data_IF_221714642904
#
_entry.id   IF_221714642904
#
_cell.length_a   1.000
_cell.length_b   1.000
_cell.length_c   1.000
_cell.angle_alpha   90.00
_cell.angle_beta   90.00
_cell.angle_gamma   90.00
#
_symmetry.space_group_name_H-M   'P 1'
#
loop_
_entity.id
_entity.type
_entity.pdbx_description
1 polymer ?
#
# COMPACT_ATOMS: atom_id res chain seq x y z
N UNK A 1 -20.87 32.60 -14.39
CA UNK A 1 -20.61 33.87 -14.94
C UNK A 1 -21.96 34.91 -14.64
N UNK A 2 -21.32 36.39 -14.91
CA UNK A 2 -21.71 37.62 -14.17
C UNK A 2 -22.24 38.52 -15.42
N UNK A 3 -23.55 38.98 -15.76
CA UNK A 3 -23.89 39.79 -16.66
C UNK A 3 -24.05 41.50 -15.87
N UNK A 4 -23.42 42.20 -16.46
CA UNK A 4 -24.34 43.48 -15.73
C UNK A 4 -24.48 44.40 -16.98
N UNK A 5 -26.32 44.93 -16.77
CA UNK A 5 -27.47 45.40 -17.32
C UNK A 5 -26.72 47.12 -16.44
N UNK A 6 -26.72 48.29 -17.74
CA UNK A 6 -26.48 49.41 -16.93
C UNK A 6 -27.33 50.75 -18.41
N UNK A 7 -27.47 51.45 -17.77
CA UNK A 7 -28.20 52.86 -18.63
C UNK A 7 -27.00 53.70 -18.51
N UNK A 8 -27.45 54.50 -19.90
CA UNK A 8 -26.31 55.50 -19.95
C UNK A 8 -27.21 56.55 -20.04
N UNK A 9 -28.32 57.10 -19.43
CA UNK A 9 -29.22 58.05 -19.22
C UNK A 9 -28.40 58.65 -18.22
N UNK A 10 -28.13 59.98 -18.00
CA UNK A 10 -27.81 60.98 -16.95
C UNK A 10 -28.43 60.45 -15.40
N UNK A 11 -29.84 60.45 -15.66
CA UNK A 11 -30.81 60.44 -14.49
C UNK A 11 -30.28 58.58 -13.79
N UNK A 12 -29.06 57.78 -14.69
CA UNK A 12 -29.44 56.82 -13.65
C UNK A 12 -27.50 56.45 -13.86
N UNK A 13 -27.14 57.46 -13.99
CA UNK A 13 -25.30 57.49 -13.36
C UNK A 13 -24.70 56.94 -12.32
N UNK A 14 -25.11 57.49 -11.55
CA UNK A 14 -25.05 56.88 -9.84
C UNK A 14 -25.42 55.28 -9.45
N UNK A 15 -26.65 54.65 -10.63
CA UNK A 15 -26.83 53.48 -10.06
C UNK A 15 -25.89 52.64 -11.15
N UNK A 16 -25.65 53.05 -12.33
CA UNK A 16 -24.65 52.83 -13.12
C UNK A 16 -23.27 52.26 -12.48
N UNK A 17 -22.84 53.77 -11.80
CA UNK A 17 -21.39 53.22 -11.08
C UNK A 17 -21.53 52.21 -10.10
N UNK A 18 -22.46 51.83 -9.27
CA UNK A 18 -23.19 51.21 -8.53
C UNK A 18 -22.91 49.61 -8.56
N UNK A 19 -23.54 49.55 -10.27
CA UNK A 19 -23.75 48.22 -10.64
C UNK A 19 -22.20 47.84 -11.35
N UNK A 20 -21.31 49.07 -11.69
CA UNK A 20 -19.88 48.76 -12.38
C UNK A 20 -19.22 48.46 -10.85
N UNK A 21 -19.32 49.26 -9.88
CA UNK A 21 -18.17 48.73 -8.83
C UNK A 21 -18.67 47.02 -8.61
N UNK A 22 -20.23 46.77 -8.36
CA UNK A 22 -20.20 45.38 -7.84
C UNK A 22 -19.49 44.16 -9.09
N UNK A 23 -19.70 44.35 -9.80
CA UNK A 23 -18.91 43.57 -11.04
C UNK A 23 -17.65 43.65 -11.15
N UNK A 24 -16.88 44.73 -10.32
CA UNK A 24 -15.46 44.79 -10.81
C UNK A 24 -15.09 43.93 -9.09
N UNK A 25 -16.28 44.21 -8.18
CA UNK A 25 -15.99 43.36 -6.98
C UNK A 25 -15.77 41.81 -7.54
N UNK A 26 -16.87 41.30 -8.08
CA UNK A 26 -17.07 39.83 -8.73
C UNK A 26 -16.29 39.07 -9.64
N UNK A 27 -15.66 40.67 -10.46
CA UNK A 27 -14.37 39.93 -11.31
C UNK A 27 -13.35 39.45 -10.58
N UNK A 28 -13.01 40.36 -9.52
CA UNK A 28 -12.11 39.44 -8.96
C UNK A 28 -12.32 38.13 -7.57
N UNK A 29 -13.56 38.09 -7.67
CA UNK A 29 -13.56 36.94 -7.40
C UNK A 29 -12.93 35.12 -7.92
N UNK A 30 -12.09 34.76 -7.23
CA UNK A 30 -11.12 33.71 -8.13
C UNK A 30 -12.25 32.35 -7.58
N UNK A 31 -12.54 31.61 -8.63
CA UNK A 31 -13.55 30.27 -8.48
C UNK A 31 -12.72 29.06 -8.75
N UNK A 32 -12.29 28.44 -7.89
CA UNK A 32 -11.55 27.08 -8.30
C UNK A 32 -12.77 25.83 -8.45
N UNK A 33 -12.43 25.89 -10.20
CA UNK A 33 -13.82 24.81 -10.63
C UNK A 33 -12.93 23.63 -10.52
N UNK A 34 -13.66 22.67 -9.66
CA UNK A 34 -13.92 21.60 -9.95
C UNK A 34 -14.59 20.81 -10.24
N UNK A 35 -14.31 19.78 -10.99
CA UNK A 35 -15.14 18.68 -11.68
C UNK A 35 -15.85 17.97 -10.59
N UNK A 36 -17.28 18.04 -10.11
CA UNK A 36 -17.87 17.24 -9.50
C UNK A 36 -18.10 16.00 -9.78
N UNK A 37 -17.22 15.12 -9.59
CA UNK A 37 -17.51 13.66 -10.10
C UNK A 37 -18.25 13.27 -8.75
N UNK A 38 -19.70 12.48 -9.05
CA UNK A 38 -20.18 12.16 -8.50
C UNK A 38 -19.67 10.28 -8.04
N UNK A 39 -18.61 9.90 -6.99
CA UNK A 39 -18.38 8.92 -6.86
C UNK A 39 -19.46 7.86 -6.37
N UNK A 40 -19.91 6.68 -6.64
CA UNK A 40 -20.90 6.20 -6.19
C UNK A 40 -20.42 5.74 -4.50
N UNK A 41 -21.19 6.21 -4.14
CA UNK A 41 -21.21 6.04 -2.68
C UNK A 41 -20.85 4.59 -1.87
N UNK A 42 -21.15 3.50 -2.25
CA UNK A 42 -21.17 2.13 -2.24
C UNK A 42 -19.58 1.93 -2.69
N UNK A 43 -19.25 2.00 -3.78
CA UNK A 43 -17.81 2.12 -4.19
C UNK A 43 -16.70 2.64 -2.93
N UNK A 44 -16.84 4.17 -2.75
CA UNK A 44 -16.81 4.74 -1.93
C UNK A 44 -16.13 4.13 -0.28
N UNK A 45 -17.53 3.78 0.16
CA UNK A 45 -17.73 2.79 1.70
C UNK A 45 -16.90 1.91 1.54
N UNK A 46 -16.99 1.15 0.50
CA UNK A 46 -15.93 -0.24 -0.03
C UNK A 46 -14.65 -0.35 -0.23
N UNK A 47 -14.05 1.19 -0.33
CA UNK A 47 -12.76 1.17 -0.39
C UNK A 47 -11.67 1.99 0.84
N UNK A 48 -12.92 2.73 1.29
CA UNK A 48 -13.29 2.95 2.89
C UNK A 48 -12.47 2.03 3.86
N UNK A 49 -13.51 1.26 3.58
CA UNK A 49 -13.61 -0.20 4.56
C UNK A 49 -12.09 -1.13 4.48
N UNK A 50 -11.81 -1.10 3.33
CA UNK A 50 -10.71 -2.23 2.92
C UNK A 50 -9.25 -1.29 3.17
N UNK A 51 -9.30 0.10 3.30
CA UNK A 51 -8.42 0.93 3.36
C UNK A 51 -8.62 1.22 5.75
N UNK A 52 -9.41 1.28 6.06
CA UNK A 52 -9.63 1.02 7.65
C UNK A 52 -9.10 -0.38 7.73
N UNK A 53 -9.14 -1.26 7.42
CA UNK A 53 -8.96 -2.55 7.39
C UNK A 53 -7.35 -2.72 7.42
N UNK A 54 -7.06 -2.44 6.55
CA UNK A 54 -5.48 -2.45 6.18
C UNK A 54 -4.92 -1.61 7.33
N UNK A 55 -5.28 -0.08 7.42
CA UNK A 55 -4.25 0.71 8.55
C UNK A 55 -4.88 -0.23 10.20
N UNK A 56 -5.99 -0.88 9.99
CA UNK A 56 -6.09 -1.46 11.41
C UNK A 56 -5.27 -2.93 11.36
N UNK A 57 -4.84 -3.46 10.57
CA UNK A 57 -3.67 -4.27 10.96
C UNK A 57 -2.26 -3.72 10.89
N UNK A 58 -2.18 -2.64 10.40
CA UNK A 58 -0.44 -2.28 10.37
C UNK A 58 -0.97 -1.54 11.61
N UNK A 59 -1.68 -1.20 12.66
CA UNK A 59 -1.57 -0.83 13.78
C UNK A 59 -1.55 -1.76 14.65
N UNK A 60 -2.69 -3.06 14.60
CA UNK A 60 -2.33 -4.09 15.78
C UNK A 60 -1.08 -4.60 15.29
N UNK A 61 -0.06 -4.91 14.32
CA UNK A 61 1.10 -5.36 13.75
C UNK A 61 2.21 -4.54 14.67
N UNK A 62 2.12 -2.95 14.53
CA UNK A 62 3.29 -2.41 15.69
C UNK A 62 2.67 -2.15 16.92
N UNK A 63 1.43 -2.22 17.35
CA UNK A 63 1.17 -2.07 18.86
C UNK A 63 1.70 -3.19 19.62
N UNK A 64 2.20 -4.28 18.94
CA UNK A 64 2.83 -5.84 19.36
C UNK A 64 1.38 -6.55 20.37
N UNK A 65 0.45 -5.93 19.58
CA UNK A 65 -0.89 -7.32 20.39
C UNK A 65 -0.80 -8.14 19.62
N UNK A 66 -0.49 -7.92 18.03
CA UNK A 66 -1.10 -9.35 17.29
C UNK A 66 -0.04 -10.39 17.55
N UNK A 67 0.93 -10.50 18.52
CA UNK A 67 1.83 -11.36 19.48
C UNK A 67 2.37 -12.77 18.05
N UNK A 68 2.26 -14.01 18.35
CA UNK A 68 2.69 -15.31 17.46
C UNK A 68 1.07 -15.15 16.98
N UNK A 69 0.51 -14.63 17.48
CA UNK A 69 -1.83 -14.83 16.95
C UNK A 69 -2.16 -16.44 17.56
N UNK A 70 -2.81 -16.58 17.15
CA UNK A 70 -3.52 -17.67 17.80
C UNK A 70 -3.40 -19.06 16.41
N UNK A 71 -3.26 -20.48 16.86
CA UNK A 71 -2.89 -20.87 15.53
C UNK A 71 -4.28 -21.07 14.58
N UNK A 72 -3.96 -21.02 13.34
CA UNK A 72 -5.03 -20.69 12.76
C UNK A 72 -6.09 -22.14 12.82
N UNK A 73 -7.35 -22.08 12.53
CA UNK A 73 -8.11 -22.88 12.30
C UNK A 73 -8.18 -23.98 10.96
N UNK A 74 -8.24 -24.49 10.38
CA UNK A 74 -8.58 -25.27 9.30
C UNK A 74 -9.11 -24.29 8.45
N UNK A 75 -10.22 -24.04 8.45
CA UNK A 75 -10.75 -23.10 7.65
C UNK A 75 -10.65 -21.83 6.91
N UNK A 76 -9.45 -21.44 8.16
CA UNK A 76 -8.50 -20.20 7.83
C UNK A 76 -7.56 -20.48 7.17
N UNK A 77 -6.64 -21.23 7.11
CA UNK A 77 -5.67 -22.23 6.61
C UNK A 77 -6.09 -22.38 5.32
N UNK A 78 -7.25 -22.70 4.56
CA UNK A 78 -7.89 -23.09 3.29
C UNK A 78 -7.74 -21.60 2.99
N UNK A 79 -8.66 -20.48 3.10
CA UNK A 79 -8.98 -19.25 2.83
C UNK A 79 -7.64 -18.42 2.49
N UNK A 80 -6.51 -18.91 3.63
CA UNK A 80 -5.16 -17.94 3.45
C UNK A 80 -4.53 -19.24 1.82
N UNK A 81 -4.57 -20.13 1.70
CA UNK A 81 -3.88 -21.20 0.68
C UNK A 81 -4.51 -20.26 -0.68
N UNK A 82 -6.01 -20.09 -0.62
CA UNK A 82 -6.58 -20.00 -2.33
C UNK A 82 -5.94 -17.84 -2.25
N UNK A 83 -6.24 -17.52 -1.30
CA UNK A 83 -5.57 -16.09 -0.80
C UNK A 83 -4.04 -15.88 -1.78
N UNK A 84 -3.20 -16.64 -1.06
CA UNK A 84 -1.74 -16.77 -1.66
C UNK A 84 -2.04 -17.46 -3.61
N UNK A 85 -2.55 -18.29 -3.27
CA UNK A 85 -3.08 -18.56 -4.86
C UNK A 85 -3.25 -17.82 -6.09
N UNK A 86 -4.30 -17.25 -5.42
CA UNK A 86 -4.80 -16.24 -6.36
C UNK A 86 -3.62 -14.66 -6.86
N UNK A 87 -2.99 -14.61 -5.57
CA UNK A 87 -1.94 -13.69 -5.25
C UNK A 87 -0.47 -14.11 -6.77
N UNK A 88 -0.32 -15.36 -6.11
CA UNK A 88 0.68 -15.79 -7.20
C UNK A 88 0.24 -15.82 -8.67
N UNK A 89 -1.10 -15.87 -9.18
CA UNK A 89 -1.56 -15.98 -10.60
C UNK A 89 -1.50 -14.95 -10.88
N UNK A 90 -1.85 -13.56 -10.21
CA UNK A 90 -1.65 -11.89 -10.36
C UNK A 90 -0.11 -11.75 -11.38
N UNK A 91 -0.61 -10.72 -12.61
CA UNK A 91 0.64 -10.85 -13.00
C UNK A 91 0.95 -9.47 -12.81
N UNK A 92 0.30 -8.19 -12.21
CA UNK A 92 0.42 -7.11 -11.55
C UNK A 92 1.11 -7.50 -10.64
N UNK A 93 2.53 -6.21 -10.99
CA UNK A 93 3.42 -5.58 -9.87
C UNK A 93 2.93 -5.04 -8.63
N UNK A 94 1.76 -4.65 -9.15
CA UNK A 94 1.49 -3.59 -8.05
C UNK A 94 0.40 -4.59 -7.04
N UNK A 95 -0.07 -6.10 -7.37
CA UNK A 95 -0.53 -6.80 -6.86
C UNK A 95 -0.10 -6.91 -5.49
N UNK A 96 -0.76 -6.83 -4.11
CA UNK A 96 -0.78 -6.80 -2.76
C UNK A 96 -1.48 -8.30 -1.90
N UNK A 97 -0.86 -9.02 -1.03
CA UNK A 97 -1.53 -10.23 -0.24
C UNK A 97 -1.43 -9.70 0.77
N UNK A 98 -3.21 -9.11 0.81
CA UNK A 98 -3.52 -8.38 2.15
C UNK A 98 -3.74 -9.85 3.22
N UNK A 99 -2.73 -10.03 4.52
CA UNK A 99 -3.00 -10.99 5.41
C UNK A 99 -3.62 -10.32 6.63
N UNK A 100 -4.83 -9.26 6.49
CA UNK A 100 -4.95 -8.94 7.48
C UNK A 100 -5.73 -9.64 8.56
N UNK A 101 -6.29 -10.16 10.04
CA UNK A 101 -5.20 -9.32 10.64
C UNK A 101 -3.72 -9.92 10.72
N UNK A 102 -2.69 -9.61 10.74
CA UNK A 102 -1.17 -9.60 10.21
C UNK A 102 -0.58 -10.27 11.46
N UNK A 103 -0.83 -11.70 11.75
CA UNK A 103 0.03 -12.17 12.97
C UNK A 103 0.84 -13.41 12.32
N UNK A 104 1.76 -13.51 13.14
CA UNK A 104 3.32 -14.40 13.22
C UNK A 104 2.51 -16.04 12.40
N UNK A 105 1.96 -16.68 12.95
CA UNK A 105 1.31 -17.73 12.70
C UNK A 105 0.62 -17.74 10.97
N UNK A 106 -0.06 -16.76 10.87
CA UNK A 106 -0.35 -16.70 9.19
C UNK A 106 0.74 -15.98 8.11
N UNK A 107 1.59 -15.44 8.86
CA UNK A 107 2.70 -15.28 7.96
C UNK A 107 3.57 -16.43 7.59
N UNK A 108 4.06 -17.16 8.79
CA UNK A 108 4.26 -18.14 8.73
C UNK A 108 3.63 -19.70 7.80
N UNK A 109 2.04 -19.81 7.88
CA UNK A 109 1.77 -20.58 6.74
C UNK A 109 1.42 -20.14 5.58
N UNK A 110 1.50 -18.78 5.60
CA UNK A 110 1.60 -18.04 3.90
C UNK A 110 3.14 -18.48 3.54
N UNK A 111 3.86 -18.44 3.95
CA UNK A 111 5.63 -18.75 3.75
C UNK A 111 5.42 -20.46 3.16
N UNK A 112 4.79 -20.89 4.14
CA UNK A 112 5.01 -22.65 4.13
C UNK A 112 3.71 -23.08 3.06
N UNK A 113 2.89 -22.32 2.45
CA UNK A 113 2.20 -22.36 1.31
C UNK A 113 2.65 -21.69 0.06
N UNK A 114 3.41 -21.08 -0.38
CA UNK A 114 4.65 -20.38 -1.31
C UNK A 114 5.63 -21.20 -1.11
N UNK A 115 6.39 -21.62 0.03
CA UNK A 115 7.10 -22.82 -0.58
C UNK A 115 7.26 -23.85 -0.94
N UNK A 116 6.22 -24.58 -0.93
CA UNK A 116 5.15 -25.49 -1.08
C UNK A 116 4.77 -25.47 -2.86
N UNK A 117 4.21 -24.24 -3.37
CA UNK A 117 3.83 -23.87 -4.67
C UNK A 117 4.78 -23.87 -5.12
N UNK A 118 6.06 -23.07 -5.05
CA UNK A 118 7.10 -23.31 -5.48
C UNK A 118 8.50 -24.50 -5.79
N UNK A 119 7.84 -25.51 -4.80
CA UNK A 119 8.40 -27.04 -4.93
C UNK A 119 7.95 -27.82 -5.98
N UNK A 120 6.34 -27.44 -5.71
CA UNK A 120 5.82 -28.17 -6.96
C UNK A 120 5.91 -27.51 -8.34
N UNK A 121 6.45 -26.45 -8.17
CA UNK A 121 6.91 -26.07 -9.70
C UNK A 121 7.90 -26.48 -10.53
N UNK A 122 8.94 -26.51 -9.09
CA UNK A 122 9.91 -27.39 -9.23
C UNK A 122 9.81 -28.75 -9.59
N UNK A 123 9.23 -29.57 -9.53
CA UNK A 123 8.78 -30.51 -9.53
C UNK A 123 8.39 -30.89 -11.38
N UNK A 124 7.52 -30.26 -11.75
CA UNK A 124 6.75 -30.28 -12.78
C UNK A 124 7.33 -29.86 -13.89
N UNK A 125 8.54 -28.74 -13.47
CA UNK A 125 9.88 -28.48 -14.29
C UNK A 125 11.02 -29.48 -14.28
N UNK A 126 10.74 -30.71 -13.89
CA UNK A 126 11.54 -31.74 -14.27
C UNK A 126 11.47 -32.45 -16.06
N UNK A 127 10.13 -31.69 -16.59
CA UNK A 127 10.45 -32.19 -18.25
C UNK A 127 10.76 -30.99 -18.87
N UNK A 128 11.61 -30.11 -19.12
CA UNK A 128 12.19 -29.28 -19.80
C UNK A 128 12.10 -27.54 -20.25
N UNK A 129 13.52 -27.18 -19.80
CA UNK A 129 13.41 -25.99 -20.14
C UNK A 129 13.97 -25.12 -19.58
N UNK A 130 15.81 -24.56 -19.50
CA UNK A 130 16.66 -23.99 -18.09
C UNK A 130 16.17 -22.52 -18.06
N UNK A 131 15.60 -22.22 -17.06
CA UNK A 131 15.56 -20.81 -16.57
C UNK A 131 16.32 -20.88 -15.13
N UNK A 132 17.48 -21.03 -14.88
CA UNK A 132 17.84 -20.43 -13.96
C UNK A 132 17.68 -19.14 -13.42
N UNK A 133 16.36 -18.73 -12.58
CA UNK A 133 16.34 -18.12 -11.65
C UNK A 133 17.20 -18.20 -10.26
N UNK A 134 18.51 -16.62 -10.48
CA UNK A 134 19.84 -17.10 -9.48
C UNK A 134 18.86 -16.08 -8.34
N UNK A 135 18.52 -17.31 -7.63
CA UNK A 135 18.30 -16.53 -6.10
C UNK A 135 19.74 -16.50 -5.43
N UNK A 136 20.22 -14.95 -5.14
CA UNK A 136 21.70 -15.21 -4.81
C UNK A 136 20.52 -15.39 -3.22
N UNK A 137 21.78 -16.74 -2.89
CA UNK A 137 21.82 -17.26 -1.87
C UNK A 137 22.89 -15.97 -0.68
N UNK A 138 21.74 -15.41 -0.03
CA UNK A 138 21.82 -14.73 0.75
C UNK A 138 21.33 -15.34 2.29
N UNK A 139 21.30 -16.38 2.91
CA UNK A 139 20.57 -16.28 4.15
C UNK A 139 20.68 -17.88 4.46
N UNK A 140 22.14 -18.17 4.68
CA UNK A 140 22.38 -19.55 5.33
C UNK A 140 23.83 -19.18 5.90
N UNK A 141 24.01 -19.04 7.27
CA UNK A 141 24.83 -19.61 8.20
C UNK A 141 25.30 -17.96 8.79
N UNK A 142 25.28 -17.67 9.89
CA UNK A 142 25.92 -16.89 10.80
C UNK A 142 26.64 -17.76 11.48
N UNK A 143 27.85 -18.18 10.63
CA UNK A 143 28.67 -19.33 11.53
C UNK A 143 29.16 -18.63 12.43
N UNK A 144 28.91 -19.03 13.35
CA UNK A 144 29.53 -18.50 14.52
C UNK A 144 31.53 -18.12 14.73
N UNK A 145 32.03 -19.01 14.51
CA UNK A 145 33.02 -19.15 14.29
C UNK A 145 33.30 -17.71 13.51
N UNK A 146 32.65 -17.21 12.43
CA UNK A 146 33.46 -15.88 11.11
C UNK A 146 32.98 -14.71 12.30
N UNK A 147 31.93 -14.75 13.42
CA UNK A 147 31.74 -13.88 14.33
C UNK A 147 32.81 -13.51 14.91
N UNK A 148 33.19 -14.48 15.74
CA UNK A 148 34.66 -14.70 16.30
C UNK A 148 36.05 -14.16 15.59
N UNK A 149 36.41 -14.72 14.64
CA UNK A 149 37.59 -13.85 13.55
C UNK A 149 37.49 -12.81 13.56
N UNK A 150 35.72 -11.89 13.55
CA UNK A 150 35.96 -10.54 13.13
C UNK A 150 35.70 -9.78 14.69
N UNK A 151 35.79 -10.25 15.14
CA UNK A 151 35.67 -9.55 17.00
C UNK A 151 37.30 -9.40 17.32
N UNK A 152 38.14 -11.21 16.86
CA UNK A 152 39.52 -10.79 16.98
C UNK A 152 40.56 -10.06 16.32
N UNK A 153 39.85 -9.82 15.09
CA UNK A 153 40.15 -9.12 13.92
C UNK A 153 40.34 -7.53 14.48
N UNK A 154 38.87 -7.06 15.05
CA UNK A 154 38.09 -5.78 15.52
C UNK A 154 39.53 -5.52 17.03
N UNK A 155 39.31 -6.59 17.60
CA UNK A 155 40.23 -6.33 19.33
C UNK A 155 42.13 -6.14 18.66
N UNK A 156 42.29 -6.75 17.63
CA UNK A 156 43.75 -6.45 17.12
C UNK A 156 44.34 -4.91 16.69
N UNK A 157 43.16 -4.55 15.66
CA UNK A 157 43.62 -3.03 15.25
C UNK A 157 42.81 -1.85 16.59
N UNK A 158 42.11 -2.24 17.18
CA UNK A 158 41.82 -1.18 18.60
C UNK A 158 43.10 -1.40 19.67
N UNK A 159 44.16 -2.11 19.53
CA UNK A 159 45.20 -2.23 20.05
C UNK A 159 46.61 -1.71 19.54
N UNK A 160 46.71 -1.48 18.28
CA UNK A 160 47.66 -0.97 17.35
C UNK A 160 47.09 1.06 17.50
N UNK A 161 46.30 1.30 17.94
CA UNK A 161 46.01 2.93 18.25
C UNK A 161 46.39 3.53 19.91
#
# INVERSE_FOLDING_TARGET
IMIANISAEEQHTSETIGTCRFAQRVAAIKNEAIINEDMDPRLQISRLKDELKRQKGEIEFLKGEAGEGQPLTEAERADLFEKVKAYVADRDPAAELNLAPLTLNKIKDAFAVFKNLVLEARQNQGEGGGGKLQIAPNLAGTDAEGLLRQIETLKQTLQEK
#
